data_IF_273227454105
#
_entry.id   IF_273227454105
#
_cell.length_a   1.000
_cell.length_b   1.000
_cell.length_c   1.000
_cell.angle_alpha   90.00
_cell.angle_beta   90.00
_cell.angle_gamma   90.00
#
_symmetry.space_group_name_H-M   'P 1'
#
loop_
_entity.id
_entity.type
_entity.pdbx_description
1 polymer ?
#
# COMPACT_ATOMS: atom_id res chain seq x y z
N UNK A 1 13.89 21.33 -6.36
CA UNK A 1 15.11 21.36 -5.16
C UNK A 1 15.52 20.31 -3.82
N UNK A 2 14.08 20.13 -3.83
CA UNK A 2 14.01 19.29 -2.41
C UNK A 2 14.13 17.87 -2.92
N UNK A 3 14.21 17.61 -4.39
CA UNK A 3 14.80 15.90 -5.31
C UNK A 3 15.48 15.71 -4.34
N UNK A 4 16.95 16.19 -4.24
CA UNK A 4 18.29 15.89 -4.21
C UNK A 4 18.68 15.32 -2.51
N UNK A 5 17.43 15.79 -1.77
CA UNK A 5 17.96 15.75 -0.38
C UNK A 5 17.83 13.84 -0.35
N UNK A 6 16.05 13.77 -0.41
CA UNK A 6 15.98 12.36 0.02
C UNK A 6 17.04 10.79 -0.81
N UNK A 7 17.32 11.20 -2.04
CA UNK A 7 18.09 10.43 -2.36
C UNK A 7 19.67 10.57 -1.78
N UNK A 8 20.08 11.79 -1.46
CA UNK A 8 21.55 11.92 -0.52
C UNK A 8 20.97 11.21 0.91
N UNK A 9 20.22 11.16 1.26
CA UNK A 9 19.73 11.05 2.61
C UNK A 9 20.22 9.43 2.74
N UNK A 10 19.41 8.76 2.10
CA UNK A 10 19.47 7.64 1.69
C UNK A 10 20.34 6.50 1.26
N UNK A 11 21.55 7.76 0.44
CA UNK A 11 22.66 7.62 0.28
C UNK A 11 23.66 7.42 1.29
N UNK A 12 23.12 8.12 1.89
CA UNK A 12 24.09 8.71 3.28
C UNK A 12 23.96 7.63 4.44
N UNK A 13 22.82 7.32 4.73
CA UNK A 13 21.98 6.14 5.69
C UNK A 13 23.18 4.76 5.22
N UNK A 14 22.69 4.50 3.93
CA UNK A 14 23.08 3.25 3.05
C UNK A 14 25.11 3.35 3.49
N UNK A 15 25.49 4.06 3.52
CA UNK A 15 26.86 4.71 3.34
C UNK A 15 27.62 4.20 4.99
N UNK A 16 26.82 4.61 5.56
CA UNK A 16 27.23 4.95 7.33
C UNK A 16 27.01 3.21 7.61
N UNK A 17 26.02 2.73 7.39
CA UNK A 17 25.63 1.28 7.60
C UNK A 17 26.61 0.16 7.10
N UNK A 18 26.96 0.63 5.82
CA UNK A 18 28.10 -0.13 5.66
C UNK A 18 29.59 0.48 5.37
N UNK A 19 29.75 1.60 5.96
CA UNK A 19 30.89 1.80 7.02
C UNK A 19 31.07 1.26 8.03
N UNK A 20 29.84 0.81 8.81
CA UNK A 20 30.03 0.01 10.07
C UNK A 20 29.91 -1.27 10.08
N UNK A 21 29.94 -1.89 8.62
CA UNK A 21 30.02 -3.61 8.49
C UNK A 21 31.05 -3.46 8.20
N UNK A 22 31.93 -2.74 7.26
CA UNK A 22 33.18 -3.38 7.04
C UNK A 22 34.06 -2.37 8.27
N UNK A 23 34.26 -1.72 9.59
CA UNK A 23 35.01 -1.59 10.46
C UNK A 23 34.53 -3.02 11.32
N UNK A 24 33.08 -3.54 11.45
CA UNK A 24 33.21 -5.16 11.81
C UNK A 24 33.84 -5.93 11.12
N UNK A 25 33.91 -6.05 10.25
CA UNK A 25 34.60 -7.32 9.18
C UNK A 25 36.15 -7.01 9.45
N UNK A 26 36.89 -5.76 9.66
CA UNK A 26 38.20 -5.58 9.93
C UNK A 26 38.28 -5.95 11.05
N UNK A 27 37.49 -5.56 12.28
CA UNK A 27 38.03 -6.01 14.04
C UNK A 27 38.09 -7.82 14.09
N UNK A 28 37.01 -8.36 12.92
CA UNK A 28 37.05 -9.42 13.11
C UNK A 28 37.92 -10.20 12.01
N UNK A 29 38.46 -9.96 11.14
CA UNK A 29 40.00 -10.14 10.59
C UNK A 29 41.38 -10.13 11.40
N UNK A 30 41.35 -8.96 11.93
CA UNK A 30 42.53 -8.58 12.98
C UNK A 30 42.53 -9.68 14.02
N UNK A 31 41.17 -10.09 14.75
CA UNK A 31 40.89 -10.70 15.74
C UNK A 31 41.27 -12.56 15.54
N UNK A 32 40.54 -12.66 14.33
CA UNK A 32 41.49 -14.00 13.74
C UNK A 32 42.80 -14.01 13.65
N UNK A 33 43.38 -13.54 12.54
CA UNK A 33 44.89 -13.21 12.64
C UNK A 33 45.19 -13.22 14.02
N UNK A 34 45.31 -12.64 14.92
CA UNK A 34 45.61 -12.93 16.21
C UNK A 34 45.80 -14.11 17.11
N UNK A 35 44.48 -14.83 17.08
CA UNK A 35 44.41 -16.09 17.12
C UNK A 35 45.20 -17.15 16.62
N UNK A 36 45.47 -17.08 15.21
CA UNK A 36 46.06 -18.03 14.61
C UNK A 36 47.11 -17.61 14.64
N UNK A 37 47.91 -16.32 14.92
CA UNK A 37 49.22 -16.23 14.82
C UNK A 37 50.14 -17.31 16.11
N UNK A 38 49.06 -17.18 17.48
CA UNK A 38 48.64 -17.17 18.99
C UNK A 38 49.00 -18.70 18.74
N UNK A 39 47.97 -19.38 17.94
CA UNK A 39 48.27 -20.85 17.86
C UNK A 39 49.43 -21.27 17.10
N UNK A 40 49.73 -20.84 16.36
CA UNK A 40 51.23 -21.13 15.11
C UNK A 40 52.38 -21.29 16.10
N UNK A 41 52.17 -19.99 16.69
CA UNK A 41 53.21 -20.23 17.42
C UNK A 41 53.38 -21.10 18.68
N UNK A 42 52.73 -21.90 19.57
CA UNK A 42 52.30 -22.78 20.25
C UNK A 42 52.23 -23.77 19.76
N UNK A 43 52.11 -24.06 18.61
CA UNK A 43 51.83 -25.75 17.58
C UNK A 43 53.32 -25.97 17.49
N UNK A 44 54.14 -24.83 16.88
CA UNK A 44 55.68 -24.74 16.23
C UNK A 44 56.13 -24.96 17.68
N UNK A 45 56.11 -24.37 18.89
CA UNK A 45 56.66 -24.67 20.15
C UNK A 45 56.79 -25.99 20.74
N UNK A 46 55.90 -26.67 20.59
CA UNK A 46 55.39 -27.75 21.08
C UNK A 46 55.88 -28.78 20.03
N UNK A 47 55.95 -28.65 19.21
CA UNK A 47 56.64 -29.48 17.82
C UNK A 47 58.16 -29.84 18.29
N UNK A 48 58.98 -28.51 18.30
CA UNK A 48 60.29 -28.43 18.28
C UNK A 48 60.68 -28.90 20.01
N UNK A 49 59.87 -28.61 20.90
CA UNK A 49 60.07 -29.10 22.32
C UNK A 49 60.20 -30.56 22.26
N UNK A 50 58.96 -31.42 21.65
CA UNK A 50 58.69 -32.51 21.38
C UNK A 50 59.83 -33.53 20.77
N UNK A 51 60.14 -32.87 19.24
CA UNK A 51 61.15 -33.30 18.99
C UNK A 51 62.80 -33.30 19.48
N UNK A 52 63.06 -32.42 20.46
CA UNK A 52 64.29 -32.60 21.36
C UNK A 52 64.20 -33.49 21.88
N UNK A 53 62.64 -33.60 22.71
CA UNK A 53 62.59 -34.95 23.93
C UNK A 53 62.80 -35.73 23.18
N UNK A 54 62.60 -36.07 21.98
CA UNK A 54 62.50 -37.59 21.49
C UNK A 54 63.92 -37.93 21.01
N UNK A 55 64.83 -36.51 20.27
CA UNK A 55 66.20 -36.99 19.80
C UNK A 55 67.08 -37.12 21.27
N UNK A 56 66.91 -36.53 22.36
CA UNK A 56 67.70 -36.76 23.68
C UNK A 56 67.63 -38.17 23.95
N UNK A 57 65.88 -38.78 24.34
CA UNK A 57 65.52 -40.17 24.74
C UNK A 57 66.34 -41.35 23.39
N UNK A 58 66.41 -40.91 22.43
CA UNK A 58 67.15 -41.79 21.44
C UNK A 58 68.22 -42.23 21.38
N UNK A 59 69.55 -41.11 22.35
CA UNK A 59 70.88 -41.66 22.36
C UNK A 59 71.25 -41.21 23.35
N UNK A 60 71.27 -42.39 24.46
CA UNK A 60 72.10 -42.41 25.86
C UNK A 60 72.87 -41.44 25.97
N UNK A 61 74.18 -42.13 24.99
CA UNK A 61 75.87 -40.71 25.16
C UNK A 61 75.13 -39.52 25.63
N UNK A 62 74.78 -38.58 24.43
CA UNK A 62 73.82 -37.47 24.62
C UNK A 62 72.85 -37.54 26.11
N UNK A 63 72.65 -38.19 26.66
CA UNK A 63 71.70 -38.17 28.31
C UNK A 63 73.09 -37.76 29.18
N UNK A 64 74.51 -38.83 28.94
CA UNK A 64 75.40 -38.45 29.99
C UNK A 64 75.86 -37.27 30.02
N UNK A 65 76.24 -36.88 28.23
CA UNK A 65 77.04 -35.76 28.34
C UNK A 65 76.08 -34.43 28.72
N UNK A 66 74.90 -34.69 29.26
CA UNK A 66 73.94 -33.87 29.57
C UNK A 66 74.01 -33.69 30.71
N UNK A 67 74.57 -34.55 31.45
CA UNK A 67 74.96 -34.92 32.90
C UNK A 67 76.29 -34.27 33.40
N UNK A 68 77.34 -35.22 32.84
CA UNK A 68 78.62 -34.70 33.10
C UNK A 68 79.29 -33.66 33.20
N UNK A 69 78.73 -32.85 31.69
CA UNK A 69 79.33 -31.92 31.65
C UNK A 69 78.67 -30.10 31.31
N UNK A 70 79.19 -29.60 32.51
CA UNK A 70 79.07 -27.77 32.13
C UNK A 70 79.56 -27.46 31.14
N UNK A 71 78.36 -28.06 30.52
CA UNK A 71 78.85 -26.94 28.80
C UNK A 71 78.54 -25.32 28.64
N UNK A 72 79.46 -24.96 29.14
CA UNK A 72 79.37 -23.17 28.66
C UNK A 72 79.95 -23.37 27.24
N UNK A 73 79.23 -23.98 26.04
CA UNK A 73 79.58 -24.22 24.91
C UNK A 73 79.65 -23.10 24.17
N UNK A 74 80.63 -22.62 23.28
CA UNK A 74 80.58 -21.32 22.32
C UNK A 74 80.28 -21.70 21.06
N UNK A 75 79.21 -22.52 20.97
CA UNK A 75 78.54 -22.48 19.88
C UNK A 75 77.20 -23.43 19.95
N UNK A 76 76.43 -22.78 20.08
CA UNK A 76 75.07 -22.05 21.37
C UNK A 76 73.98 -22.44 19.39
N UNK A 77 74.57 -23.13 18.07
CA UNK A 77 73.61 -22.81 17.08
C UNK A 77 73.16 -23.68 16.99
N UNK A 78 73.05 -24.85 17.36
CA UNK A 78 72.04 -26.26 17.65
C UNK A 78 70.75 -25.94 18.83
N UNK A 79 70.99 -24.76 19.58
CA UNK A 79 69.48 -24.42 20.10
C UNK A 79 68.97 -23.87 19.86
N UNK A 80 68.78 -23.00 18.63
CA UNK A 80 68.12 -22.47 17.96
C UNK A 80 67.05 -22.96 16.58
N UNK A 81 66.03 -23.05 16.77
CA UNK A 81 65.76 -24.24 15.55
C UNK A 81 64.14 -23.68 15.57
N UNK A 82 63.90 -22.99 14.39
CA UNK A 82 62.74 -22.55 13.90
C UNK A 82 62.60 -21.62 14.84
N UNK A 83 62.80 -20.51 15.67
CA UNK A 83 62.73 -19.36 16.20
C UNK A 83 62.61 -19.96 17.38
N UNK A 84 62.88 -21.21 18.24
CA UNK A 84 62.33 -21.88 19.41
C UNK A 84 64.02 -21.75 19.90
N UNK A 85 63.98 -21.03 21.29
CA UNK A 85 65.59 -21.08 21.77
C UNK A 85 65.00 -22.71 22.61
N UNK A 86 65.62 -23.12 22.72
CA UNK A 86 65.86 -24.27 23.40
C UNK A 86 66.36 -24.31 24.30
N UNK A 87 66.74 -24.82 25.95
CA UNK A 87 66.90 -24.88 26.95
C UNK A 87 67.12 -25.82 27.88
N UNK A 88 67.94 -26.78 28.23
CA UNK A 88 68.15 -27.95 29.15
C UNK A 88 68.37 -27.60 29.93
N UNK A 89 67.68 -28.24 31.47
CA UNK A 89 68.03 -28.45 32.94
C UNK A 89 67.79 -29.41 33.80
N UNK A 90 69.09 -29.39 34.98
CA UNK A 90 68.78 -30.86 35.12
C UNK A 90 67.32 -30.61 36.14
N UNK A 91 67.15 -31.99 36.72
CA UNK A 91 66.15 -32.13 37.92
C UNK A 91 66.04 -30.70 38.82
N UNK A 92 67.28 -30.40 39.65
CA UNK A 92 67.60 -29.73 40.41
C UNK A 92 67.61 -28.41 40.05
N UNK A 93 67.25 -27.79 38.94
CA UNK A 93 67.15 -26.99 38.05
C UNK A 93 68.42 -25.87 37.65
N UNK A 94 69.44 -26.70 38.13
CA UNK A 94 70.66 -26.24 37.29
C UNK A 94 70.86 -26.15 35.82
N UNK A 95 71.87 -25.13 35.32
CA UNK A 95 71.50 -24.67 33.38
C UNK A 95 72.23 -26.50 33.07
N UNK A 96 72.16 -27.26 31.84
CA UNK A 96 72.50 -28.33 31.27
C UNK A 96 73.58 -27.76 30.41
N UNK A 97 72.48 -27.38 29.42
CA UNK A 97 72.85 -27.31 27.70
C UNK A 97 71.61 -26.04 27.39
N UNK A 98 72.31 -25.00 26.32
CA UNK A 98 70.75 -24.17 25.69
C UNK A 98 71.20 -22.86 25.70
N UNK A 99 70.38 -22.22 24.90
CA UNK A 99 70.86 -20.27 24.94
C UNK A 99 69.95 -19.88 25.80
N UNK A 100 70.29 -19.48 26.86
CA UNK A 100 70.12 -18.94 28.06
C UNK A 100 70.37 -17.42 28.12
N UNK A 101 68.81 -16.69 27.23
CA UNK A 101 69.08 -15.06 27.32
C UNK A 101 69.15 -14.36 28.05
N UNK A 102 68.41 -14.71 29.25
CA UNK A 102 67.60 -13.98 30.49
C UNK A 102 67.80 -14.85 31.84
N UNK A 103 68.27 -14.01 32.29
CA UNK A 103 68.29 -14.70 34.21
C UNK A 103 66.29 -14.67 34.25
N UNK A 104 66.11 -14.03 34.20
CA UNK A 104 64.56 -14.20 34.67
C UNK A 104 63.67 -15.34 33.94
N UNK A 105 63.76 -16.26 33.06
CA UNK A 105 63.20 -17.03 32.62
C UNK A 105 63.66 -17.89 33.78
N UNK A 106 65.06 -18.41 34.32
CA UNK A 106 65.30 -19.27 34.95
C UNK A 106 64.72 -19.48 36.36
N UNK A 107 64.14 -18.28 36.75
CA UNK A 107 63.05 -18.07 38.00
C UNK A 107 61.20 -18.81 37.95
N UNK A 108 61.37 -18.74 36.78
CA UNK A 108 59.78 -19.12 36.25
C UNK A 108 59.47 -20.89 36.49
N UNK A 109 58.68 -21.29 37.24
CA UNK A 109 58.43 -22.53 37.62
C UNK A 109 58.21 -23.45 36.55
N UNK A 110 58.70 -24.46 36.79
CA UNK A 110 58.40 -25.47 35.49
C UNK A 110 57.36 -26.60 35.61
N UNK A 111 56.38 -26.33 34.73
CA UNK A 111 55.40 -27.29 34.74
C UNK A 111 55.33 -27.90 33.14
N UNK A 112 55.51 -29.35 33.70
CA UNK A 112 55.03 -30.17 32.64
C UNK A 112 54.11 -30.35 31.33
N UNK A 113 54.42 -30.53 30.00
CA UNK A 113 53.25 -30.06 29.25
C UNK A 113 52.19 -28.87 29.44
N UNK A 114 52.76 -28.18 30.45
CA UNK A 114 52.29 -26.56 30.02
C UNK A 114 52.73 -25.48 29.19
N UNK A 115 51.91 -24.91 28.44
CA UNK A 115 52.17 -23.83 27.89
C UNK A 115 52.13 -22.58 28.73
N UNK A 116 52.90 -21.70 29.06
CA UNK A 116 53.18 -20.60 29.65
C UNK A 116 53.06 -19.33 29.29
N UNK A 117 52.31 -18.04 29.45
CA UNK A 117 52.92 -16.86 28.30
C UNK A 117 54.07 -15.94 29.91
N UNK A 118 54.95 -15.56 28.94
CA UNK A 118 56.05 -14.55 29.42
C UNK A 118 55.69 -13.33 28.53
N UNK A 119 55.50 -12.46 29.41
CA UNK A 119 55.85 -10.60 29.12
C UNK A 119 56.96 -10.06 29.89
N UNK A 120 58.23 -9.80 29.10
CA UNK A 120 59.61 -9.36 30.02
C UNK A 120 59.80 -7.90 28.83
N UNK A 121 59.78 -7.06 29.32
CA UNK A 121 60.47 -5.75 29.13
C UNK A 121 59.19 -5.55 26.96
N UNK A 122 57.66 -5.73 27.40
CA UNK A 122 57.17 -5.42 26.44
C UNK A 122 57.14 -6.61 25.39
N UNK A 123 58.00 -7.34 25.71
CA UNK A 123 57.83 -8.67 24.50
C UNK A 123 57.41 -10.06 25.22
N UNK A 124 56.10 -10.28 24.42
CA UNK A 124 55.11 -11.42 24.61
C UNK A 124 56.24 -12.78 24.42
N UNK A 125 56.08 -13.55 25.29
CA UNK A 125 56.85 -14.76 24.31
C UNK A 125 55.71 -15.78 24.94
N UNK A 126 56.11 -17.25 24.79
CA UNK A 126 55.51 -18.75 24.94
C UNK A 126 56.54 -19.46 25.52
N UNK A 127 56.14 -20.29 26.63
CA UNK A 127 57.19 -21.12 27.44
C UNK A 127 56.66 -22.37 27.29
N UNK A 128 57.01 -23.69 27.29
CA UNK A 128 56.63 -24.57 26.86
C UNK A 128 57.58 -25.49 27.56
N UNK A 129 57.45 -25.91 28.82
CA UNK A 129 58.31 -27.14 29.32
C UNK A 129 57.82 -28.75 29.05
N UNK A 130 59.37 -29.57 29.07
CA UNK A 130 58.71 -31.20 28.95
C UNK A 130 59.41 -31.65 29.87
N UNK A 131 59.64 -32.58 30.84
CA UNK A 131 60.09 -33.51 31.72
C UNK A 131 60.45 -34.81 31.27
N UNK A 132 61.46 -35.29 31.03
CA UNK A 132 62.08 -36.80 30.99
C UNK A 132 63.06 -37.30 32.14
N UNK A 133 62.28 -39.26 31.96
CA UNK A 133 63.57 -38.89 33.24
C UNK A 133 64.38 -40.17 32.19
N UNK A 134 65.73 -39.80 32.80
CA UNK A 134 66.58 -40.34 31.85
C UNK A 134 67.45 -41.70 32.92
N UNK A 135 68.25 -42.53 32.56
CA UNK A 135 69.11 -43.29 33.66
C UNK A 135 69.52 -42.54 34.33
N UNK A 136 70.37 -41.69 34.13
CA UNK A 136 70.90 -40.58 35.16
C UNK A 136 70.54 -39.74 35.54
N UNK A 137 68.95 -39.46 35.72
CA UNK A 137 68.67 -38.43 36.33
C UNK A 137 67.18 -37.68 35.55
N UNK A 138 66.72 -37.01 35.98
CA UNK A 138 65.61 -36.44 35.27
C UNK A 138 65.91 -34.79 34.80
N UNK A 139 65.82 -34.70 33.57
CA UNK A 139 65.92 -33.39 32.52
C UNK A 139 64.66 -32.58 32.26
N UNK A 140 64.84 -31.53 32.23
CA UNK A 140 63.53 -30.24 31.66
C UNK A 140 64.41 -29.93 30.53
N UNK A 141 63.43 -29.82 29.55
CA UNK A 141 63.72 -29.48 28.42
C UNK A 141 62.62 -28.11 28.20
N UNK A 142 63.16 -27.00 28.37
CA UNK A 142 62.19 -25.81 28.03
C UNK A 142 62.42 -24.77 26.80
N UNK A 143 61.15 -24.61 26.04
CA UNK A 143 61.64 -24.52 24.66
C UNK A 143 60.80 -22.69 24.69
N UNK A 144 61.31 -22.20 24.13
CA UNK A 144 60.80 -20.03 24.18
C UNK A 144 60.85 -20.16 23.30
N UNK A 145 59.67 -19.18 22.72
CA UNK A 145 59.05 -18.88 21.43
C UNK A 145 58.67 -17.29 21.47
N UNK A 146 59.41 -15.95 21.29
CA UNK A 146 58.71 -14.94 21.34
C UNK A 146 57.67 -14.60 20.34
N UNK A 147 56.68 -14.31 20.82
CA UNK A 147 55.90 -14.40 19.67
C UNK A 147 56.23 -12.20 19.16
N UNK A 148 57.30 -12.32 18.19
CA UNK A 148 57.28 -12.06 17.18
C UNK A 148 55.61 -11.66 16.23
N UNK A 149 54.83 -10.89 16.67
CA UNK A 149 53.67 -10.84 16.27
C UNK A 149 54.40 -9.44 15.13
N UNK A 150 54.81 -10.10 14.14
CA UNK A 150 55.50 -9.54 12.86
C UNK A 150 54.82 -8.05 12.83
N UNK A 151 54.99 -6.95 13.38
CA UNK A 151 54.38 -5.97 12.87
C UNK A 151 54.43 -5.69 11.78
N UNK A 152 55.41 -6.39 10.75
CA UNK A 152 55.73 -6.25 9.17
C UNK A 152 54.47 -6.97 8.68
N UNK A 153 54.03 -8.39 9.23
CA UNK A 153 53.38 -9.32 8.51
C UNK A 153 51.93 -8.82 8.71
N UNK A 154 51.26 -7.83 9.99
CA UNK A 154 50.66 -7.57 10.10
C UNK A 154 50.50 -5.96 9.11
N UNK A 155 51.64 -4.97 9.47
CA UNK A 155 51.04 -4.03 8.32
C UNK A 155 51.11 -4.71 7.19
N UNK A 156 51.98 -5.42 6.50
CA UNK A 156 51.05 -6.04 5.09
C UNK A 156 49.62 -6.27 4.73
N UNK A 157 49.22 -7.43 5.62
CA UNK A 157 48.13 -7.46 5.89
C UNK A 157 46.86 -6.56 5.94
N UNK A 158 47.05 -5.52 6.66
CA UNK A 158 46.28 -4.56 6.89
C UNK A 158 46.33 -3.37 5.95
N UNK A 159 47.57 -3.62 4.96
CA UNK A 159 48.08 -2.82 4.00
C UNK A 159 46.84 -3.53 2.62
N UNK A 160 46.82 -4.58 2.69
CA UNK A 160 45.99 -5.08 1.73
C UNK A 160 44.56 -5.04 2.03
N UNK A 161 43.97 -4.99 3.06
CA UNK A 161 42.80 -4.59 3.44
C UNK A 161 42.52 -2.97 3.16
N UNK A 162 43.46 -2.55 3.46
CA UNK A 162 43.50 -0.71 3.69
C UNK A 162 43.39 -0.41 1.91
N UNK A 163 43.99 -0.97 0.54
CA UNK A 163 44.12 -1.00 -0.56
C UNK A 163 42.61 -1.51 -1.42
N UNK A 164 42.11 -2.36 -0.48
CA UNK A 164 40.85 -2.97 -1.25
C UNK A 164 39.58 -1.98 -0.89
N UNK A 165 39.59 -1.81 0.47
CA UNK A 165 38.46 -0.78 1.52
C UNK A 165 37.72 -0.02 0.65
N UNK A 166 38.51 1.10 -0.07
CA UNK A 166 38.15 2.55 -0.78
C UNK A 166 37.49 2.02 -1.80
N UNK A 167 38.02 0.68 -2.43
CA UNK A 167 37.42 0.83 -3.74
C UNK A 167 36.08 0.00 -3.88
N UNK A 168 35.69 -1.16 -2.78
CA UNK A 168 34.61 -1.47 -2.29
C UNK A 168 33.59 -0.32 -1.91
N UNK A 169 34.07 0.66 -0.97
CA UNK A 169 33.10 1.72 -0.48
C UNK A 169 32.99 2.60 -1.58
N UNK A 170 33.39 2.98 -2.85
CA UNK A 170 33.49 3.60 -4.03
C UNK A 170 32.17 3.00 -4.78
N UNK A 171 32.52 1.60 -5.27
CA UNK A 171 31.57 0.52 -6.09
C UNK A 171 29.94 0.73 -5.11
N UNK A 172 30.23 0.60 -4.12
CA UNK A 172 28.87 0.53 -2.95
C UNK A 172 27.84 1.71 -2.96
N UNK A 173 29.14 2.92 -3.35
CA UNK A 173 28.20 4.39 -2.96
C UNK A 173 27.60 4.63 -4.37
N UNK A 174 28.49 4.40 -5.64
CA UNK A 174 28.08 4.08 -6.80
C UNK A 174 26.79 3.61 -6.92
N UNK A 175 26.87 2.26 -6.93
CA UNK A 175 25.93 1.20 -7.27
C UNK A 175 24.38 2.04 -5.96
N UNK A 176 24.24 1.73 -4.97
CA UNK A 176 23.66 2.69 -4.28
C UNK A 176 23.19 4.23 -4.33
N UNK A 177 23.32 4.90 -5.35
CA UNK A 177 23.45 6.14 -5.94
C UNK A 177 22.47 5.95 -7.33
N UNK A 178 23.14 4.83 -7.92
CA UNK A 178 22.17 4.59 -9.13
C UNK A 178 21.17 3.76 -8.80
N UNK A 179 21.20 2.86 -8.23
CA UNK A 179 19.65 1.94 -7.25
C UNK A 179 18.40 2.87 -6.72
N UNK A 180 19.02 3.76 -5.89
CA UNK A 180 17.98 4.69 -5.20
C UNK A 180 17.72 6.19 -6.65
N UNK A 181 18.09 6.08 -7.20
CA UNK A 181 18.10 6.85 -8.66
C UNK A 181 16.82 6.12 -9.11
N UNK A 182 16.89 4.71 -9.60
CA UNK A 182 15.89 3.84 -10.26
C UNK A 182 14.72 3.76 -9.80
N UNK A 183 14.99 3.13 -8.20
CA UNK A 183 13.89 2.90 -7.44
C UNK A 183 12.78 3.92 -6.98
N UNK A 184 13.32 5.47 -6.98
CA UNK A 184 12.63 6.40 -6.91
C UNK A 184 12.41 7.17 -7.80
N UNK A 185 12.48 7.31 -8.98
CA UNK A 185 12.34 7.98 -10.39
C UNK A 185 10.81 7.46 -10.58
N UNK A 186 9.78 6.14 -10.36
CA UNK A 186 8.34 6.34 -10.45
C UNK A 186 7.45 7.17 -9.59
N UNK A 187 8.45 6.98 -8.25
CA UNK A 187 7.56 7.68 -7.50
C UNK A 187 7.22 9.34 -7.39
N UNK A 188 8.58 9.63 -8.05
CA UNK A 188 8.09 11.05 -7.78
C UNK A 188 7.61 11.59 -9.42
N UNK A 189 7.42 10.10 -10.41
CA UNK A 189 6.83 10.27 -11.94
C UNK A 189 5.32 10.96 -11.79
N UNK A 190 4.80 9.84 -10.19
CA UNK A 190 3.24 10.11 -9.98
C UNK A 190 3.38 11.25 -8.87
N UNK A 191 4.09 11.60 -8.42
CA UNK A 191 4.31 12.94 -7.44
C UNK A 191 4.04 14.00 -8.18
N UNK A 192 4.70 14.15 -9.49
CA UNK A 192 4.78 15.36 -10.56
C UNK A 192 3.48 15.49 -11.04
N UNK A 193 2.91 14.08 -11.85
CA UNK A 193 1.66 13.98 -12.80
C UNK A 193 0.66 14.54 -11.69
N UNK A 194 0.80 14.20 -10.48
CA UNK A 194 -0.43 14.31 -9.24
C UNK A 194 -0.45 15.92 -9.42
N UNK A 195 1.28 16.62 -8.99
CA UNK A 195 1.10 17.97 -8.88
C UNK A 195 0.88 18.60 -10.56
N UNK A 196 0.64 18.30 -11.45
CA UNK A 196 0.38 19.03 -12.87
C UNK A 196 -1.30 18.89 -12.97
N UNK A 197 -1.70 17.74 -12.56
CA UNK A 197 -3.09 17.66 -12.51
C UNK A 197 -3.76 18.69 -11.14
N UNK A 198 -3.27 18.90 -10.43
CA UNK A 198 -3.61 20.10 -9.60
C UNK A 198 -3.52 21.16 -9.42
N UNK A 199 -2.35 21.73 -10.77
CA UNK A 199 -2.49 22.73 -10.39
C UNK A 199 -3.31 23.20 -11.96
N UNK A 200 -3.56 22.30 -13.15
CA UNK A 200 -4.00 22.78 -14.31
C UNK A 200 -5.62 21.98 -14.78
N UNK A 201 -5.98 21.07 -13.59
CA UNK A 201 -7.29 20.59 -13.28
C UNK A 201 -7.20 20.02 -14.70
N UNK A 202 -6.12 19.46 -15.51
CA UNK A 202 -6.46 18.75 -16.49
C UNK A 202 -6.64 16.90 -16.10
N UNK A 203 -7.84 15.92 -15.76
CA UNK A 203 -7.65 15.04 -15.18
C UNK A 203 -7.58 13.76 -16.51
N UNK A 204 -7.68 14.05 -17.55
CA UNK A 204 -7.46 13.40 -18.69
C UNK A 204 -6.09 12.35 -18.81
N UNK A 205 -5.07 13.53 -18.06
CA UNK A 205 -3.24 12.72 -18.06
C UNK A 205 -3.60 11.39 -17.09
N UNK A 206 -2.43 10.29 -17.39
CA UNK A 206 -2.94 9.30 -16.97
C UNK A 206 -0.66 9.12 -16.21
N UNK A 207 -0.78 8.31 -15.43
CA UNK A 207 0.35 8.14 -14.77
C UNK A 207 0.93 7.00 -15.82
N UNK A 208 1.83 7.22 -16.59
CA UNK A 208 2.47 6.32 -17.28
C UNK A 208 4.00 5.99 -17.15
N UNK A 209 3.35 4.59 -16.11
CA UNK A 209 4.60 3.78 -15.75
C UNK A 209 4.74 2.40 -16.23
N UNK A 210 6.15 1.72 -16.34
CA UNK A 210 5.90 0.44 -17.21
C UNK A 210 5.48 -0.28 -16.14
N UNK A 211 4.62 -1.36 -16.60
CA UNK A 211 4.10 -2.51 -15.56
C UNK A 211 5.44 -3.41 -15.33
N UNK A 212 5.65 -3.61 -13.72
CA UNK A 212 6.59 -4.21 -13.59
C UNK A 212 5.40 -5.55 -12.59
N UNK A 213 4.40 -5.21 -12.22
CA UNK A 213 4.10 -6.32 -11.43
C UNK A 213 4.46 -5.96 -9.85
N UNK A 214 5.35 -4.43 -9.83
CA UNK A 214 5.50 -4.62 -8.26
C UNK A 214 4.40 -3.79 -7.62
N UNK A 215 4.64 -2.95 -6.33
CA UNK A 215 3.75 -2.22 -5.25
C UNK A 215 3.97 -0.79 -6.25
N UNK A 216 4.51 -0.49 -6.80
CA UNK A 216 4.85 0.88 -7.28
C UNK A 216 3.67 0.69 -8.70
N UNK A 217 3.94 -0.18 -9.42
CA UNK A 217 2.80 -0.54 -10.32
C UNK A 217 1.26 -0.30 -10.06
N UNK A 218 1.02 -1.29 -9.25
CA UNK A 218 -0.25 -1.17 -8.39
C UNK A 218 -0.54 -0.47 -7.89
N UNK A 219 -0.15 1.06 -7.04
CA UNK A 219 -0.41 2.54 -7.00
C UNK A 219 -0.53 2.88 -7.76
N UNK A 220 0.63 3.09 -9.07
CA UNK A 220 -0.55 3.44 -10.50
C UNK A 220 -1.30 3.47 -11.04
N UNK A 221 -2.18 2.42 -11.09
CA UNK A 221 -3.13 1.91 -11.18
C UNK A 221 -4.15 2.29 -10.55
N UNK A 222 -4.20 2.50 -8.82
CA UNK A 222 -4.78 2.77 -7.97
C UNK A 222 -4.98 4.29 -8.50
N UNK A 223 -4.13 5.44 -8.36
CA UNK A 223 -4.29 6.45 -9.06
C UNK A 223 -4.72 6.92 -10.36
N UNK A 224 -4.47 6.28 -11.36
CA UNK A 224 -5.39 6.30 -12.38
C UNK A 224 -6.80 5.96 -12.33
N UNK A 225 -7.18 4.92 -11.88
CA UNK A 225 -8.54 4.45 -11.39
C UNK A 225 -9.58 5.48 -10.78
N UNK A 226 -8.31 5.95 -9.37
CA UNK A 226 -9.26 7.31 -8.91
C UNK A 226 -9.44 8.62 -10.06
N UNK A 227 -8.13 9.09 -10.66
CA UNK A 227 -8.47 10.03 -11.69
C UNK A 227 -9.52 9.67 -12.34
N UNK A 228 -9.79 8.42 -13.22
CA UNK A 228 -10.88 8.14 -14.31
C UNK A 228 -11.94 8.46 -13.32
N UNK A 229 -12.47 8.25 -12.35
CA UNK A 229 -13.67 8.26 -11.53
C UNK A 229 -13.30 9.45 -11.02
N UNK A 230 -12.90 10.86 -10.97
CA UNK A 230 -12.96 12.06 -11.04
C UNK A 230 -12.83 12.63 -12.07
N UNK A 231 -12.71 12.18 -13.42
CA UNK A 231 -12.84 12.87 -14.71
C UNK A 231 -14.26 13.14 -15.03
N UNK A 232 -15.01 11.28 -14.89
CA UNK A 232 -16.22 10.96 -14.73
C UNK A 232 -17.43 11.60 -14.08
N UNK A 233 -17.11 12.13 -12.86
CA UNK A 233 -17.81 13.11 -11.99
C UNK A 233 -17.83 14.13 -11.93
N UNK A 234 -16.86 14.91 -12.25
CA UNK A 234 -16.55 16.08 -13.10
C UNK A 234 -17.41 16.50 -14.45
N UNK A 235 -17.15 15.60 -15.22
CA UNK A 235 -18.21 15.55 -16.82
C UNK A 235 -19.40 15.63 -16.29
N UNK A 236 -19.74 14.78 -15.24
CA UNK A 236 -21.23 15.14 -14.93
C UNK A 236 -22.12 15.60 -14.22
N UNK A 237 -21.31 16.63 -13.91
CA UNK A 237 -21.46 17.57 -13.15
C UNK A 237 -21.50 18.83 -14.12
N UNK A 238 -20.64 19.13 -14.75
CA UNK A 238 -20.51 19.62 -16.07
C UNK A 238 -21.91 19.54 -17.05
N UNK A 239 -21.72 18.51 -17.31
CA UNK A 239 -23.08 17.94 -18.30
C UNK A 239 -24.18 18.89 -17.44
N UNK A 240 -24.41 18.03 -16.12
CA UNK A 240 -25.84 18.43 -15.18
C UNK A 240 -25.92 19.84 -15.06
N UNK A 241 -24.89 20.87 -15.28
CA UNK A 241 -25.41 21.93 -14.76
C UNK A 241 -25.90 22.79 -16.25
N UNK A 242 -25.01 22.46 -17.27
CA UNK A 242 -25.31 22.52 -18.56
C UNK A 242 -26.63 22.46 -19.08
N UNK A 243 -27.11 20.89 -18.77
CA UNK A 243 -28.70 21.02 -19.39
C UNK A 243 -29.67 21.36 -18.32
N UNK A 244 -29.80 21.96 -16.82
CA UNK A 244 -30.29 22.54 -16.38
C UNK A 244 -30.49 24.06 -15.97
N UNK A 245 -29.33 24.78 -16.65
CA UNK A 245 -29.72 25.86 -17.51
C UNK A 245 -30.02 26.16 -18.94
N UNK A 246 -29.82 24.58 -19.93
CA UNK A 246 -30.97 24.59 -20.84
C UNK A 246 -32.28 24.59 -20.55
N UNK A 247 -32.42 24.03 -19.68
CA UNK A 247 -34.36 23.73 -18.88
C UNK A 247 -34.98 24.82 -18.54
N UNK A 248 -33.97 25.30 -17.53
CA UNK A 248 -34.04 26.94 -17.18
C UNK A 248 -35.08 28.31 -18.05
N UNK A 249 -33.75 28.16 -19.39
CA UNK A 249 -33.51 28.93 -20.64
C UNK A 249 -34.72 28.88 -21.18
N UNK A 250 -35.47 27.67 -21.47
CA UNK A 250 -36.83 27.88 -22.68
C UNK A 250 -37.80 28.52 -21.66
N UNK A 251 -38.13 28.17 -20.99
CA UNK A 251 -39.05 28.37 -20.05
C UNK A 251 -39.63 29.81 -20.07
N UNK A 252 -37.96 30.28 -19.34
CA UNK A 252 -38.06 31.72 -19.43
C UNK A 252 -38.04 32.85 -20.94
N UNK A 253 -37.85 32.29 -21.53
CA UNK A 253 -37.53 32.43 -23.31
C UNK A 253 -39.11 32.75 -23.65
N UNK A 254 -39.90 31.44 -23.29
CA UNK A 254 -41.23 31.30 -23.31
C UNK A 254 -42.51 32.39 -22.68
N UNK A 255 -42.15 32.47 -21.12
CA UNK A 255 -42.69 33.71 -20.61
C UNK A 255 -42.20 35.29 -21.17
N UNK A 256 -40.99 35.35 -21.39
CA UNK A 256 -40.67 36.73 -21.96
C UNK A 256 -41.57 37.16 -23.21
N UNK A 257 -41.38 36.20 -24.19
CA UNK A 257 -42.31 36.25 -25.23
C UNK A 257 -43.76 36.36 -24.99
N UNK A 258 -44.27 35.51 -24.01
CA UNK A 258 -45.93 36.00 -23.85
C UNK A 258 -46.14 37.41 -23.39
N UNK A 259 -45.20 37.88 -22.49
CA UNK A 259 -45.32 38.97 -21.74
C UNK A 259 -45.08 40.44 -23.21
N UNK A 260 -44.05 40.01 -23.46
CA UNK A 260 -44.18 41.03 -24.81
C UNK A 260 -45.55 40.78 -25.58
N UNK A 261 -45.71 39.56 -25.89
CA UNK A 261 -47.46 39.81 -26.88
C UNK A 261 -48.37 40.08 -26.26
N UNK A 262 -48.33 40.11 -25.01
CA UNK A 262 -49.54 40.68 -23.83
C UNK A 262 -49.60 41.99 -23.69
N UNK A 263 -48.24 42.44 -23.46
CA UNK A 263 -48.15 43.92 -23.76
C UNK A 263 -48.26 44.96 -24.62
N UNK A 264 -48.18 44.18 -25.61
CA UNK A 264 -48.25 44.55 -27.42
C UNK A 264 -49.72 44.64 -27.88
N UNK A 265 -50.77 43.89 -27.50
CA UNK A 265 -51.97 43.87 -27.88
C UNK A 265 -52.65 44.45 -27.11
N UNK A 266 -53.43 45.42 -27.06
CA UNK A 266 -54.54 46.16 -26.42
C UNK A 266 -55.39 45.83 -26.75
N UNK A 267 -56.48 44.94 -25.96
CA UNK A 267 -57.57 44.97 -26.12
C UNK A 267 -58.77 43.44 -25.86
N UNK A 268 -58.25 42.56 -25.74
CA UNK A 268 -58.47 41.06 -26.21
C UNK A 268 -58.15 40.68 -25.41
N UNK A 269 -59.47 40.69 -24.03
CA UNK A 269 -59.56 39.76 -23.04
C UNK A 269 -58.96 38.33 -22.59
N UNK A 270 -59.31 37.34 -24.04
CA UNK A 270 -59.17 35.88 -23.94
C UNK A 270 -57.77 35.64 -24.83
N UNK A 271 -57.25 36.67 -24.87
CA UNK A 271 -55.73 36.60 -25.72
C UNK A 271 -54.87 36.72 -24.69
N UNK A 272 -54.95 37.60 -23.48
CA UNK A 272 -54.41 38.07 -22.53
C UNK A 272 -54.36 36.59 -21.51
N UNK A 273 -55.62 35.88 -21.55
CA UNK A 273 -56.04 35.07 -20.73
C UNK A 273 -55.08 33.76 -20.56
N UNK A 274 -54.91 33.76 -22.36
CA UNK A 274 -53.97 32.68 -22.88
C UNK A 274 -52.76 32.75 -22.45
N UNK A 275 -52.18 33.69 -22.60
CA UNK A 275 -50.76 34.57 -22.28
C UNK A 275 -50.35 34.27 -21.19
N UNK A 276 -51.35 34.66 -20.18
CA UNK A 276 -51.36 34.26 -18.56
C UNK A 276 -51.60 32.94 -18.31
N UNK A 277 -51.99 32.09 -18.82
CA UNK A 277 -52.25 30.75 -18.79
C UNK A 277 -51.03 29.92 -19.12
N UNK A 278 -49.69 30.22 -19.98
CA UNK A 278 -48.99 29.56 -20.73
C UNK A 278 -47.36 30.42 -19.68
N UNK A 279 -47.88 31.67 -19.33
CA UNK A 279 -47.02 32.17 -18.07
C UNK A 279 -46.79 31.39 -16.76
N UNK A 280 -47.84 30.75 -16.46
CA UNK A 280 -48.41 30.15 -15.37
C UNK A 280 -48.06 28.72 -15.65
N UNK A 281 -48.13 28.42 -16.54
CA UNK A 281 -47.84 26.66 -16.83
C UNK A 281 -46.21 26.39 -16.79
N UNK A 282 -45.39 27.56 -17.45
CA UNK A 282 -44.04 27.59 -17.46
C UNK A 282 -43.58 28.03 -16.03
N UNK A 283 -44.36 28.96 -15.62
CA UNK A 283 -43.99 29.13 -13.61
C UNK A 283 -43.61 28.33 -13.26
N UNK A 284 -44.87 27.28 -13.14
CA UNK A 284 -45.35 25.65 -12.24
C UNK A 284 -44.02 24.98 -13.05
N UNK A 285 -43.96 24.69 -14.00
CA UNK A 285 -42.79 23.81 -14.31
C UNK A 285 -41.24 24.11 -14.08
N UNK A 286 -40.87 25.29 -14.37
CA UNK A 286 -39.72 25.89 -13.15
C UNK A 286 -39.65 25.24 -12.10
N UNK A 287 -41.08 25.68 -10.98
CA UNK A 287 -40.88 25.35 -10.01
C UNK A 287 -40.44 24.25 -9.79
N UNK A 288 -41.19 22.95 -9.80
CA UNK A 288 -40.93 22.08 -9.90
C UNK A 288 -39.53 21.23 -10.83
N UNK A 289 -39.19 22.01 -11.30
CA UNK A 289 -37.55 21.73 -11.79
C UNK A 289 -36.38 21.87 -10.52
N UNK A 290 -36.54 22.86 -10.14
CA UNK A 290 -35.77 23.38 -8.95
C UNK A 290 -36.10 22.52 -7.65
N UNK A 291 -37.25 22.52 -7.61
CA UNK A 291 -37.79 21.63 -6.09
C UNK A 291 -37.04 20.03 -6.83
N UNK A 292 -36.83 19.63 -7.79
CA UNK A 292 -36.56 18.52 -7.92
C UNK A 292 -35.18 17.94 -8.01
N UNK A 293 -34.36 19.33 -8.39
CA UNK A 293 -32.95 19.43 -8.57
C UNK A 293 -32.38 19.89 -6.59
N UNK A 294 -33.05 21.00 -5.93
CA UNK A 294 -32.78 20.72 -5.10
C UNK A 294 -32.60 19.38 -3.48
N UNK A 295 -34.01 18.45 -4.44
CA UNK A 295 -34.44 17.61 -3.52
C UNK A 295 -33.24 16.56 -4.22
N UNK A 296 -32.55 16.59 -5.70
CA UNK A 296 -31.07 15.36 -5.75
C UNK A 296 -30.21 16.31 -5.16
N UNK A 297 -29.78 17.28 -4.70
CA UNK A 297 -28.74 17.75 -4.11
C UNK A 297 -28.73 17.18 -2.93
N UNK A 298 -29.60 17.57 -2.00
CA UNK A 298 -29.77 17.53 -0.88
C UNK A 298 -29.86 15.53 -0.55
N UNK A 299 -30.32 15.29 -1.37
CA UNK A 299 -30.48 13.48 -0.89
C UNK A 299 -28.62 13.04 -1.41
N UNK A 300 -27.80 13.70 -2.24
CA UNK A 300 -26.37 13.06 -2.75
C UNK A 300 -25.51 14.34 -1.17
N UNK A 301 -25.52 14.99 -0.64
CA UNK A 301 -25.08 15.51 0.55
C UNK A 301 -25.40 14.50 1.78
N UNK A 302 -26.35 13.39 1.67
CA UNK A 302 -27.05 12.75 2.57
C UNK A 302 -26.75 13.45 3.82
N UNK A 303 -27.37 14.57 4.06
CA UNK A 303 -27.31 15.75 5.33
C UNK A 303 -28.25 14.96 6.25
N UNK A 304 -28.72 13.93 6.37
CA UNK A 304 -29.86 13.73 7.45
C UNK A 304 -31.24 14.06 7.38
N UNK A 305 -31.16 15.68 6.02
CA UNK A 305 -32.76 16.09 5.86
C UNK A 305 -33.89 15.59 5.73
N UNK A 306 -33.73 14.16 5.52
CA UNK A 306 -35.13 13.44 5.34
C UNK A 306 -34.97 12.00 6.12
N UNK A 307 -35.68 12.74 7.63
CA UNK A 307 -35.75 11.70 8.48
C UNK A 307 -36.53 10.32 7.81
N UNK A 308 -35.75 8.86 8.39
CA UNK A 308 -36.59 7.83 8.14
C UNK A 308 -37.44 7.17 9.14
N UNK A 309 -38.37 7.00 8.90
CA UNK A 309 -39.95 6.61 10.18
C UNK A 309 -40.39 5.55 9.96
N UNK A 310 -41.02 4.42 10.72
CA UNK A 310 -41.38 3.38 10.17
C UNK A 310 -43.03 3.63 9.95
N UNK A 311 -42.76 3.71 8.60
CA UNK A 311 -44.20 3.46 7.83
C UNK A 311 -45.11 2.38 7.45
N UNK A 312 -46.14 2.30 7.29
CA UNK A 312 -47.03 1.34 6.43
C UNK A 312 -47.13 2.06 5.20
N UNK A 313 -46.42 1.15 4.46
CA UNK A 313 -45.89 1.32 2.74
C UNK A 313 -47.09 0.73 2.08
N UNK A 314 -47.63 -0.31 2.35
CA UNK A 314 -49.23 -0.39 1.94
C UNK A 314 -50.04 0.70 1.79
N UNK A 315 -50.31 1.30 3.07
CA UNK A 315 -51.87 1.87 3.03
C UNK A 315 -51.35 3.20 2.11
N UNK A 316 -49.90 3.73 2.24
CA UNK A 316 -49.50 4.87 1.88
C UNK A 316 -49.43 5.11 0.41
N UNK A 317 -49.00 3.73 -0.23
CA UNK A 317 -48.80 3.00 -1.71
C UNK A 317 -50.46 3.49 -2.03
N UNK A 318 -51.62 2.41 -0.98
CA UNK A 318 -52.98 2.77 -1.50
C UNK A 318 -53.69 4.27 -1.94
N UNK A 319 -52.96 4.98 -1.01
CA UNK A 319 -53.29 6.76 -0.97
C UNK A 319 -53.28 7.07 -1.91
N UNK A 320 -52.16 7.28 -2.25
CA UNK A 320 -51.25 7.14 -3.41
C UNK A 320 -51.83 6.90 -4.75
N UNK A 321 -52.20 5.69 -5.11
CA UNK A 321 -52.82 5.31 -6.23
C UNK A 321 -53.83 5.35 -6.65
N UNK A 322 -54.95 5.37 -5.25
CA UNK A 322 -56.48 6.55 -5.45
C UNK A 322 -56.36 7.33 -5.25
N UNK A 323 -55.67 8.75 -5.58
CA UNK A 323 -55.41 9.73 -5.78
C UNK A 323 -55.47 10.40 -7.46
N UNK A 324 -54.43 9.19 -8.02
CA UNK A 324 -53.72 9.10 -9.09
C UNK A 324 -55.20 8.61 -9.74
N UNK A 325 -56.04 7.60 -9.40
CA UNK A 325 -57.01 7.18 -10.00
C UNK A 325 -58.10 8.20 -10.70
N UNK A 326 -58.31 8.87 -9.59
CA UNK A 326 -59.10 10.31 -9.56
C UNK A 326 -59.09 11.32 -10.74
N UNK A 327 -57.58 11.91 -10.55
CA UNK A 327 -56.58 12.39 -11.76
C UNK A 327 -56.50 12.23 -12.98
N UNK A 328 -56.92 11.06 -13.47
CA UNK A 328 -56.38 10.01 -15.12
C UNK A 328 -57.51 10.36 -15.88
N UNK A 329 -57.22 11.23 -16.97
CA UNK A 329 -57.91 11.21 -18.25
C UNK A 329 -57.95 11.07 -19.59
N UNK A 330 -57.20 9.49 -19.37
CA UNK A 330 -56.55 8.82 -20.45
C UNK A 330 -57.30 7.17 -20.43
N UNK A 331 -58.21 7.10 -19.96
CA UNK A 331 -59.17 5.78 -19.91
C UNK A 331 -58.02 4.70 -19.27
N UNK A 332 -56.48 4.84 -18.97
CA UNK A 332 -56.47 3.78 -18.90
C UNK A 332 -56.49 2.98 -17.01
N UNK A 333 -56.90 1.71 -17.01
CA UNK A 333 -57.36 1.05 -16.29
C UNK A 333 -56.01 0.67 -15.07
N UNK A 334 -55.89 1.55 -13.87
CA UNK A 334 -55.32 1.15 -12.75
C UNK A 334 -55.62 -0.14 -11.98
N UNK A 335 -55.08 -1.78 -11.64
CA UNK A 335 -55.06 -2.42 -11.39
C UNK A 335 -53.94 -2.42 -9.63
N UNK A 336 -54.40 -2.53 -8.38
CA UNK A 336 -53.84 -2.63 -7.44
C UNK A 336 -53.18 -4.34 -6.47
N UNK A 337 -52.36 -4.30 -6.75
CA UNK A 337 -52.14 -5.90 -5.50
C UNK A 337 -51.28 -5.54 -4.51
N UNK A 338 -52.31 -5.09 -3.52
CA UNK A 338 -51.13 -4.88 -2.32
C UNK A 338 -51.15 -5.62 -1.18
N UNK A 339 -50.22 -6.36 -0.30
CA UNK A 339 -50.09 -6.87 0.78
C UNK A 339 -50.52 -5.90 1.93
N UNK A 340 -51.41 -7.15 2.69
CA UNK A 340 -51.48 -5.97 3.93
C UNK A 340 -50.71 -5.57 4.85
N UNK A 341 -50.14 -4.74 5.32
CA UNK A 341 -49.58 -4.02 6.69
C UNK A 341 -48.03 -4.02 6.09
N UNK A 342 -47.95 -4.45 4.75
CA UNK A 342 -45.54 -4.37 4.69
C UNK A 342 -45.77 -2.60 5.44
N UNK A 343 -44.57 -2.80 6.41
CA UNK A 343 -44.24 -1.72 6.79
C UNK A 343 -42.57 -1.49 6.50
N UNK A 344 -42.03 -0.86 6.72
CA UNK A 344 -40.78 -0.36 6.26
C UNK A 344 -40.11 1.01 6.70
N UNK A 345 -38.81 1.48 7.17
CA UNK A 345 -38.47 2.46 7.49
C UNK A 345 -37.93 3.45 6.44
N UNK A 346 -38.97 4.20 5.91
CA UNK A 346 -38.74 5.10 5.11
C UNK A 346 -38.82 6.31 5.47
N UNK A 347 -38.71 7.34 4.32
CA UNK A 347 -39.13 8.59 4.62
C UNK A 347 -40.53 8.84 3.69
N UNK A 348 -41.28 9.37 3.65
CA UNK A 348 -42.93 9.30 3.62
C UNK A 348 -42.77 10.15 2.34
N UNK A 349 -42.52 11.72 2.53
CA UNK A 349 -42.38 12.27 1.71
C UNK A 349 -41.81 11.74 0.24
N UNK A 350 -40.48 11.37 0.38
CA UNK A 350 -39.40 10.97 -0.35
C UNK A 350 -40.36 9.64 -1.24
N UNK A 351 -40.81 8.73 -0.80
CA UNK A 351 -41.87 7.71 -0.82
C UNK A 351 -42.87 7.84 -2.07
N UNK A 352 -43.73 9.16 -1.64
CA UNK A 352 -44.84 9.44 -2.07
C UNK A 352 -44.03 10.02 -3.83
N UNK A 353 -43.03 10.75 -3.58
CA UNK A 353 -42.05 11.58 -4.71
C UNK A 353 -42.34 10.60 -6.25
N UNK A 354 -41.39 9.52 -5.32
CA UNK A 354 -40.73 8.08 -6.17
C UNK A 354 -41.98 7.31 -6.76
N UNK A 355 -43.22 7.17 -5.91
CA UNK A 355 -43.75 6.67 -6.49
C UNK A 355 -44.98 7.20 -7.58
N UNK A 356 -44.79 8.62 -7.43
CA UNK A 356 -45.83 9.55 -8.27
C UNK A 356 -44.80 9.94 -9.64
N UNK A 357 -43.74 9.61 -9.64
CA UNK A 357 -42.79 9.64 -11.03
C UNK A 357 -42.81 8.62 -11.89
N UNK A 358 -43.28 7.11 -11.18
CA UNK A 358 -43.15 6.04 -11.83
C UNK A 358 -44.61 5.93 -12.33
N UNK A 359 -45.53 6.24 -11.53
CA UNK A 359 -46.85 6.25 -12.11
C UNK A 359 -47.29 7.49 -13.58
N UNK A 360 -46.84 8.47 -12.52
CA UNK A 360 -46.81 9.59 -13.93
C UNK A 360 -45.61 8.51 -15.29
N UNK A 361 -45.00 7.75 -15.32
CA UNK A 361 -44.45 7.55 -16.17
C UNK A 361 -44.94 6.34 -17.33
N UNK A 362 -45.48 5.39 -16.33
CA UNK A 362 -46.26 4.61 -17.03
C UNK A 362 -48.14 5.07 -17.52
N UNK A 363 -48.61 6.47 -17.09
CA UNK A 363 -49.49 6.91 -17.60
C UNK A 363 -49.53 7.53 -18.93
N UNK A 364 -48.07 8.03 -18.58
CA UNK A 364 -47.51 8.72 -19.95
C UNK A 364 -46.93 8.04 -21.44
N UNK A 365 -46.67 6.92 -21.18
CA UNK A 365 -46.00 6.33 -21.77
C UNK A 365 -46.82 4.94 -22.24
N UNK A 366 -48.20 5.01 -21.42
CA UNK A 366 -49.46 3.75 -21.70
C UNK A 366 -49.86 3.72 -22.91
N UNK A 367 -50.82 2.84 -23.47
CA UNK A 367 -51.23 3.15 -24.38
C UNK A 367 -52.70 3.85 -23.94
N UNK A 368 -53.28 4.26 -25.03
CA UNK A 368 -55.00 4.38 -24.54
C UNK A 368 -55.73 3.50 -24.30
N UNK A 369 -56.46 3.33 -23.07
CA UNK A 369 -57.34 2.42 -22.58
C UNK A 369 -56.62 1.43 -22.51
N UNK A 370 -55.33 1.52 -21.97
CA UNK A 370 -54.42 0.37 -21.67
C UNK A 370 -54.49 0.33 -19.60
N UNK A 371 -53.16 -0.70 -19.64
CA UNK A 371 -53.56 -0.89 -17.86
C UNK A 371 -52.34 -0.72 -17.65
N UNK A 372 -51.99 -0.15 -16.13
CA UNK A 372 -51.15 -0.17 -15.09
C UNK A 372 -51.57 -1.04 -14.20
N UNK A 373 -50.69 -1.79 -13.53
CA UNK A 373 -50.71 -2.85 -12.42
C UNK A 373 -49.80 -2.40 -11.39
N UNK A 374 -50.00 -2.23 -10.19
CA UNK A 374 -49.27 -1.89 -9.10
C UNK A 374 -49.23 -2.73 -7.99
N UNK A 375 -48.14 -3.71 -8.06
CA UNK A 375 -48.26 -4.91 -6.93
C UNK A 375 -46.89 -4.38 -5.98
N UNK A 376 -47.47 -4.31 -4.34
CA UNK A 376 -46.35 -4.81 -3.46
C UNK A 376 -46.62 -5.56 -2.64
N UNK A 377 -45.54 -6.27 -2.08
CA UNK A 377 -45.20 -7.73 -1.32
C UNK A 377 -43.95 -6.72 -0.73
N UNK A 378 -43.98 -8.06 0.47
CA UNK A 378 -42.93 -8.48 1.80
C UNK A 378 -42.22 -9.38 1.71
N UNK A 379 -41.16 -9.19 1.45
CA UNK A 379 -40.53 -11.03 1.44
C UNK A 379 -39.14 -10.64 1.94
N UNK A 380 -39.09 -11.74 3.12
CA UNK A 380 -37.40 -11.69 3.58
C UNK A 380 -36.83 -10.19 4.02
N UNK A 381 -38.14 -9.78 4.77
CA UNK A 381 -37.20 -8.49 5.33
C UNK A 381 -37.02 -7.11 4.46
N UNK A 382 -37.49 -7.46 3.30
CA UNK A 382 -37.66 -6.35 2.15
C UNK A 382 -39.19 -5.74 1.99
N UNK A 383 -39.49 -4.86 1.47
CA UNK A 383 -40.67 -4.77 0.82
C UNK A 383 -40.66 -4.16 -0.89
N UNK A 384 -41.28 -5.27 -1.82
CA UNK A 384 -40.99 -4.89 -3.10
C UNK A 384 -42.02 -4.79 -3.57
N UNK A 385 -41.88 -3.30 -4.63
CA UNK A 385 -43.07 -2.61 -5.30
C UNK A 385 -42.89 -2.84 -6.16
N UNK A 386 -43.82 -3.31 -7.24
CA UNK A 386 -43.55 -3.15 -8.89
C UNK A 386 -44.90 -2.67 -9.75
N UNK A 387 -44.64 -2.06 -10.86
CA UNK A 387 -45.13 -1.00 -11.78
C UNK A 387 -45.04 -1.09 -12.96
N UNK A 388 -45.83 -2.07 -13.48
CA UNK A 388 -45.84 -2.45 -14.86
C UNK A 388 -47.55 -2.14 -15.83
N UNK A 389 -46.78 -1.27 -16.91
CA UNK A 389 -47.92 -1.03 -17.69
C UNK A 389 -47.73 -2.03 -18.98
N UNK A 390 -48.42 -1.47 -20.03
CA UNK A 390 -48.85 -2.04 -21.57
C UNK A 390 -48.27 -1.52 -22.50
N UNK A 391 -47.56 -0.33 -22.13
CA UNK A 391 -47.26 0.78 -22.94
C UNK A 391 -46.28 0.23 -24.01
N UNK A 392 -45.62 1.81 -24.60
CA UNK A 392 -44.74 1.79 -26.12
C UNK A 392 -43.42 0.74 -25.32
N UNK A 393 -42.78 0.17 -24.43
CA UNK A 393 -41.57 -0.04 -23.90
C UNK A 393 -40.94 0.70 -24.13
N UNK A 394 -39.53 0.46 -23.93
CA UNK A 394 -38.20 1.12 -23.84
C UNK A 394 -37.11 -0.26 -24.62
N UNK A 395 -36.12 0.54 -25.27
CA UNK A 395 -35.31 -0.10 -26.76
C UNK A 395 -34.30 -0.52 -25.16
N UNK A 396 -33.79 -1.66 -25.96
CA UNK A 396 -32.33 -2.33 -25.11
C UNK A 396 -31.52 -1.26 -24.81
N UNK A 397 -30.98 -0.88 -26.03
CA UNK A 397 -30.05 0.13 -25.59
C UNK A 397 -30.06 1.17 -24.78
N UNK A 398 -31.22 1.62 -24.56
CA UNK A 398 -31.92 2.84 -23.91
C UNK A 398 -31.86 2.27 -22.21
N UNK A 399 -32.19 1.07 -21.61
CA UNK A 399 -32.31 0.62 -20.78
C UNK A 399 -31.21 0.88 -19.85
N UNK A 400 -29.67 1.11 -20.26
CA UNK A 400 -28.78 1.28 -19.05
C UNK A 400 -28.81 2.80 -18.25
N UNK A 401 -29.53 3.42 -19.55
CA UNK A 401 -29.31 5.39 -19.71
C UNK A 401 -30.32 5.83 -18.95
N UNK A 402 -31.53 4.82 -18.95
CA UNK A 402 -32.79 5.51 -18.37
C UNK A 402 -32.71 6.48 -17.10
N UNK A 403 -31.56 5.80 -15.70
CA UNK A 403 -31.56 6.45 -14.92
C UNK A 403 -30.48 7.28 -14.78
N UNK A 404 -29.79 7.74 -15.67
CA UNK A 404 -29.08 9.08 -16.16
C UNK A 404 -29.98 10.36 -15.98
N UNK A 405 -29.21 11.61 -15.41
CA UNK A 405 -30.11 12.75 -15.44
C UNK A 405 -30.29 13.44 -16.38
N UNK A 406 -31.66 13.88 -17.36
CA UNK A 406 -31.76 14.41 -18.16
C UNK A 406 -31.66 13.26 -19.35
N UNK A 407 -31.61 12.36 -18.93
CA UNK A 407 -31.87 11.55 -20.30
C UNK A 407 -33.41 11.28 -20.82
N UNK A 408 -33.19 10.97 -22.03
CA UNK A 408 -34.49 10.79 -22.63
C UNK A 408 -34.22 9.66 -23.92
N UNK A 409 -34.58 8.86 -24.14
CA UNK A 409 -34.75 8.10 -25.39
C UNK A 409 -35.37 8.57 -26.36
N UNK A 410 -35.03 8.43 -27.89
CA UNK A 410 -35.38 9.01 -28.70
C UNK A 410 -36.97 8.97 -29.35
N UNK A 411 -37.32 8.04 -29.20
CA UNK A 411 -39.09 7.28 -29.26
C UNK A 411 -39.64 8.48 -28.27
N UNK A 412 -39.19 8.54 -27.37
CA UNK A 412 -39.55 9.62 -26.23
C UNK A 412 -39.57 11.32 -26.18
N UNK A 413 -38.92 11.39 -26.84
CA UNK A 413 -38.52 12.87 -27.24
C UNK A 413 -40.08 13.87 -27.74
N UNK A 414 -40.93 12.99 -28.26
CA UNK A 414 -42.43 14.19 -28.42
C UNK A 414 -43.31 14.24 -27.64
N UNK A 415 -43.10 13.25 -26.35
CA UNK A 415 -43.69 13.28 -25.20
C UNK A 415 -43.13 14.24 -24.09
N UNK A 416 -43.52 15.42 -23.25
CA UNK A 416 -43.54 16.47 -22.97
C UNK A 416 -42.47 15.93 -21.06
N UNK A 417 -41.58 16.19 -21.04
CA UNK A 417 -40.41 15.78 -19.53
C UNK A 417 -39.15 16.00 -19.72
N UNK A 418 -38.33 16.47 -18.44
CA UNK A 418 -37.41 17.00 -18.07
C UNK A 418 -35.99 15.52 -18.16
N UNK A 419 -36.42 14.42 -17.96
CA UNK A 419 -35.45 13.38 -18.16
C UNK A 419 -35.05 13.28 -16.79
N UNK A 420 -35.46 14.24 -15.57
CA UNK A 420 -35.15 13.87 -14.16
C UNK A 420 -36.07 13.00 -13.62
N UNK A 421 -36.90 12.56 -13.92
CA UNK A 421 -38.20 11.90 -13.04
C UNK A 421 -37.78 10.34 -12.61
N UNK A 422 -36.89 9.72 -13.75
CA UNK A 422 -36.49 7.84 -13.53
C UNK A 422 -35.26 8.20 -12.30
N UNK A 423 -34.45 9.60 -12.65
CA UNK A 423 -33.03 9.31 -11.95
C UNK A 423 -33.09 9.96 -10.46
N UNK A 424 -34.21 11.04 -10.19
CA UNK A 424 -34.80 10.95 -8.91
C UNK A 424 -35.29 10.09 -8.31
N UNK A 425 -36.21 8.83 -9.05
CA UNK A 425 -36.52 7.37 -8.64
C UNK A 425 -35.26 6.87 -7.92
N UNK A 426 -34.35 6.82 -8.99
CA UNK A 426 -32.68 5.69 -8.45
C UNK A 426 -32.30 6.46 -7.20
N UNK A 427 -32.01 7.81 -7.23
CA UNK A 427 -32.01 8.55 -6.07
C UNK A 427 -32.14 8.01 -4.51
N UNK A 428 -33.49 8.57 -4.62
CA UNK A 428 -34.43 7.87 -3.88
C UNK A 428 -34.17 6.41 -3.24
N UNK A 429 -34.69 6.02 -4.34
CA UNK A 429 -34.27 4.11 -3.77
C UNK A 429 -33.30 4.24 -2.92
N UNK A 430 -31.84 4.46 -3.73
CA UNK A 430 -30.66 4.77 -3.13
C UNK A 430 -30.58 5.11 -1.89
N UNK A 431 -31.62 6.20 -1.57
CA UNK A 431 -30.82 6.57 0.21
C UNK A 431 -31.73 6.04 1.03
N UNK A 432 -32.66 5.05 0.69
CA UNK A 432 -33.84 4.00 1.62
C UNK A 432 -32.64 3.31 1.50
N UNK A 433 -31.49 2.64 1.03
CA UNK A 433 -30.71 1.69 0.72
C UNK A 433 -31.35 0.61 -0.19
N UNK A 434 -32.13 0.92 -0.81
CA UNK A 434 -33.00 -0.05 -1.61
C UNK A 434 -32.43 -0.06 -3.28
N UNK A 435 -32.64 -1.06 -3.71
CA UNK A 435 -32.11 -1.02 -5.27
C UNK A 435 -33.32 -1.15 -6.23
N UNK A 436 -33.35 -0.26 -8.02
CA UNK A 436 -34.11 -0.37 -8.64
C UNK A 436 -34.14 -1.30 -9.96
N UNK A 437 -34.61 -1.90 -10.58
CA UNK A 437 -34.84 -2.41 -11.58
C UNK A 437 -35.73 -2.08 -12.67
N UNK A 438 -35.32 -2.42 -14.32
CA UNK A 438 -36.35 -2.25 -15.11
C UNK A 438 -36.29 -3.45 -16.32
N UNK A 439 -37.42 -3.94 -16.37
CA UNK A 439 -37.53 -5.12 -17.24
C UNK A 439 -38.57 -4.14 -18.58
N UNK A 440 -38.30 -4.42 -19.95
CA UNK A 440 -39.07 -3.94 -20.72
C UNK A 440 -38.64 -4.36 -22.31
N UNK A 441 -39.97 -4.49 -23.02
CA UNK A 441 -40.21 -4.83 -24.43
C UNK A 441 -40.64 -3.73 -25.36
N UNK A 442 -40.06 -3.20 -26.66
CA UNK A 442 -40.92 -2.37 -27.38
C UNK A 442 -42.00 -2.76 -27.67
N UNK A 443 -42.75 -2.04 -27.23
CA UNK A 443 -44.06 -2.21 -28.09
C UNK A 443 -45.06 -3.47 -27.23
N UNK A 444 -44.50 -4.32 -25.83
CA UNK A 444 -45.36 -4.71 -24.72
C UNK A 444 -45.47 -3.94 -23.68
N UNK A 445 -45.13 -2.89 -23.36
CA UNK A 445 -44.83 -2.21 -21.89
C UNK A 445 -43.47 -2.11 -21.23
N UNK A 446 -43.93 -1.85 -20.11
CA UNK A 446 -42.41 -2.03 -19.21
C UNK A 446 -42.77 -2.14 -17.45
N UNK A 447 -42.07 -3.04 -17.12
CA UNK A 447 -42.13 -3.19 -15.39
C UNK A 447 -40.83 -2.30 -15.26
N UNK A 448 -41.22 -1.50 -13.74
CA UNK A 448 -40.39 -0.80 -12.61
C UNK A 448 -40.69 -1.89 -11.53
N UNK A 449 -39.29 -2.26 -10.98
CA UNK A 449 -38.88 -3.15 -9.65
C UNK A 449 -38.55 -2.12 -8.68
N UNK A 450 -39.05 -1.74 -7.68
CA UNK A 450 -38.42 -1.11 -6.68
C UNK A 450 -38.41 -2.11 -5.64
N UNK A 451 -37.18 -2.32 -4.64
CA UNK A 451 -36.74 -3.44 -3.38
C UNK A 451 -36.25 -2.20 -2.12
N UNK A 452 -37.28 -2.05 -1.41
CA UNK A 452 -36.88 -1.72 -0.06
C UNK A 452 -36.56 -2.50 1.12
N UNK A 453 -35.16 -2.59 2.03
CA UNK A 453 -34.87 -3.25 3.18
C UNK A 453 -36.00 -2.22 4.05
N UNK A 454 -36.12 -2.95 5.41
CA UNK A 454 -37.50 -3.26 6.40
C UNK A 454 -36.23 -1.92 7.05
N UNK A 455 -34.93 -2.13 7.39
CA UNK A 455 -34.52 -1.72 8.23
C UNK A 455 -33.56 -1.22 7.32
N UNK A 456 -33.30 -0.37 6.74
CA UNK A 456 -32.00 0.73 5.73
C UNK A 456 -30.52 0.20 6.86
N UNK A 457 -29.95 0.14 6.12
CA UNK A 457 -28.10 0.02 7.06
C UNK A 457 -27.64 1.55 6.97
N UNK A 458 -28.16 2.01 7.89
CA UNK A 458 -27.43 3.69 8.47
C UNK A 458 -26.09 3.80 8.26
N UNK A 459 -25.53 4.21 7.27
CA UNK A 459 -24.22 4.76 7.23
C UNK A 459 -23.15 3.89 6.69
N UNK A 460 -23.68 2.47 5.34
CA UNK A 460 -22.36 2.31 4.87
C UNK A 460 -22.50 3.00 3.26
N UNK A 461 -21.12 3.76 3.40
CA UNK A 461 -21.04 4.38 1.69
C UNK A 461 -20.13 3.30 1.73
N UNK A 462 -20.55 2.20 0.86
CA UNK A 462 -19.76 0.68 0.63
C UNK A 462 -19.47 1.60 -1.27
N UNK A 463 -18.56 1.72 -0.70
CA UNK A 463 -17.65 1.70 -2.35
C UNK A 463 -17.62 0.10 -3.07
N UNK A 464 -18.70 0.20 -3.44
CA UNK A 464 -19.43 -1.21 -3.79
C UNK A 464 -18.82 -1.32 -5.51
N UNK A 465 -17.89 -1.99 -6.25
CA UNK A 465 -17.41 -2.35 -7.05
C UNK A 465 -18.30 -2.97 -7.99
N UNK A 466 -18.87 -2.47 -9.42
CA UNK A 466 -19.96 -3.52 -9.72
C UNK A 466 -18.99 -4.46 -10.64
N UNK A 467 -19.52 -5.45 -10.77
CA UNK A 467 -19.47 -6.46 -11.66
C UNK A 467 -20.10 -5.85 -12.79
#
# INVERSE_FOLDING_TARGET
>A
MKRSKFKVRITIWYSIALLAMCLLMGTVVVSLYRIKAENSVRDNLQVVVDECTRAINGEPELQRLLWESDIDSADNSGFLREDVFLMIYREDKSRACGLFLYEEIDKIPFYDSQLQSLETDGITGWLYDRYIQTEEGGLWIRGLQYSAADMGDMIYTLGDVFLVFPFVLITALLGGYWMAGRFLSPVAQISRTAEEIRQRGDLTKRIEIKDTGDEISALSHTFNAMFERLEKNLEAEKQFASNASHELRTPVSVIMAQCEYALGNEGKTEELREALAVIQRQGCRMSRLIETLLILTRIEQNTGYYPLEKTNVSALTEEICMDRKLSAENGIEMETELEEEARAEINPGLFQLMLDNLLQNAYRYGRENGRIKVTLRKRNGKVELRIKDDGIGIEEKDLPRIWERFYRAEGSRRKKGMGLGLSLVWQIVRYHGGNAAVSSIPGEGTEFRVVLPDHPAVGSSSAGGGK
#
